data_IF_968101159083
#
_entry.id   IF_968101159083
#
_cell.length_a   1.000
_cell.length_b   1.000
_cell.length_c   1.000
_cell.angle_alpha   90.00
_cell.angle_beta   90.00
_cell.angle_gamma   90.00
#
_symmetry.space_group_name_H-M   'P 1'
#
loop_
_entity.id
_entity.type
_entity.pdbx_description
1 polymer ?
#
# COMPACT_ATOMS: atom_id res chain seq x y z
N UNK A 1 5.12 12.22 31.17
CA UNK A 1 4.07 11.38 30.29
C UNK A 1 3.16 12.27 29.54
N UNK A 2 2.99 13.35 30.54
CA UNK A 2 1.58 14.49 30.04
C UNK A 2 2.76 15.32 28.54
N UNK A 3 4.38 15.46 28.94
CA UNK A 3 4.71 16.64 27.84
C UNK A 3 4.96 15.52 26.97
N UNK A 4 5.00 13.91 27.03
CA UNK A 4 5.63 13.25 25.65
C UNK A 4 4.64 13.34 24.95
N UNK A 5 3.24 13.43 25.62
CA UNK A 5 1.66 13.07 24.56
C UNK A 5 1.55 14.53 23.71
N UNK A 6 2.24 15.57 24.69
CA UNK A 6 1.71 16.91 23.95
C UNK A 6 2.90 17.14 22.98
N UNK A 7 4.09 17.03 22.97
CA UNK A 7 4.85 16.71 22.12
C UNK A 7 4.57 15.99 20.81
N UNK A 8 4.10 14.94 21.05
CA UNK A 8 3.61 13.65 19.85
C UNK A 8 2.28 14.63 19.68
N UNK A 9 1.58 15.39 19.71
CA UNK A 9 0.54 16.06 19.36
C UNK A 9 1.01 17.39 18.58
N UNK A 10 2.15 17.80 18.83
CA UNK A 10 2.89 18.65 18.28
C UNK A 10 3.74 18.56 16.75
N UNK A 11 4.44 17.54 17.07
CA UNK A 11 5.52 17.26 16.17
C UNK A 11 5.31 15.89 15.47
N UNK A 12 4.08 15.39 16.02
CA UNK A 12 3.80 13.92 15.78
C UNK A 12 4.66 13.08 15.52
N UNK A 13 4.99 12.30 14.38
CA UNK A 13 6.35 11.57 13.60
C UNK A 13 7.45 12.86 13.22
N UNK A 14 7.22 13.69 13.12
CA UNK A 14 8.49 14.59 12.45
C UNK A 14 9.14 14.69 13.87
N UNK A 15 10.40 15.35 12.92
CA UNK A 15 11.77 16.04 14.19
C UNK A 15 11.56 17.08 14.39
N UNK A 16 11.56 18.22 12.78
CA UNK A 16 11.27 19.76 13.02
C UNK A 16 10.89 20.02 11.68
N UNK A 17 10.30 20.95 11.62
CA UNK A 17 9.66 21.26 10.62
C UNK A 17 10.09 22.83 9.65
N UNK A 18 11.09 23.44 10.25
CA UNK A 18 11.85 24.23 10.29
C UNK A 18 13.15 24.07 9.24
N UNK A 19 13.72 22.62 9.50
CA UNK A 19 14.75 22.53 8.59
C UNK A 19 14.46 22.05 7.22
N UNK A 20 15.74 22.14 6.18
CA UNK A 20 15.51 22.53 5.18
C UNK A 20 14.85 20.69 4.29
N UNK A 21 15.32 19.55 4.72
CA UNK A 21 15.03 18.50 4.61
C UNK A 21 14.32 18.29 5.88
N UNK A 22 12.88 17.42 5.82
CA UNK A 22 11.81 16.90 6.59
C UNK A 22 11.92 15.83 7.19
N UNK A 23 12.81 15.19 8.21
CA UNK A 23 12.87 14.30 9.21
C UNK A 23 11.90 13.42 9.56
N UNK A 24 11.46 12.14 9.37
CA UNK A 24 9.97 11.48 10.13
C UNK A 24 10.94 10.43 11.20
N UNK A 25 10.12 9.74 12.00
CA UNK A 25 10.67 8.53 12.82
C UNK A 25 10.28 7.48 11.92
N UNK A 26 11.21 6.67 11.65
CA UNK A 26 11.15 5.29 10.76
C UNK A 26 10.70 4.33 11.81
N UNK A 27 10.82 4.41 13.19
CA UNK A 27 9.92 3.60 14.34
C UNK A 27 8.36 4.06 14.31
N UNK A 28 7.85 4.89 13.79
CA UNK A 28 6.43 5.03 13.86
C UNK A 28 6.06 4.73 12.29
N UNK A 29 6.57 4.79 11.75
CA UNK A 29 6.29 4.55 10.06
C UNK A 29 6.56 3.12 9.87
N UNK A 30 7.13 2.11 10.68
CA UNK A 30 7.06 0.82 10.86
C UNK A 30 6.20 0.44 11.47
N UNK A 31 5.61 0.47 12.83
CA UNK A 31 4.21 0.34 13.62
C UNK A 31 3.29 0.85 12.20
N UNK A 32 3.41 1.85 11.52
CA UNK A 32 2.29 2.40 10.69
C UNK A 32 2.24 0.74 9.95
N UNK A 33 3.05 0.53 9.15
CA UNK A 33 2.96 -0.66 7.37
C UNK A 33 2.61 -1.69 8.40
N UNK A 34 2.90 -1.71 9.42
CA UNK A 34 2.67 -2.95 10.19
C UNK A 34 0.77 -2.86 10.73
N UNK A 35 0.05 -2.06 11.35
CA UNK A 35 -1.06 -1.93 10.89
C UNK A 35 -1.90 -2.10 9.39
N UNK A 36 -1.59 -1.09 8.59
CA UNK A 36 -1.35 -1.12 7.22
C UNK A 36 -1.49 -2.62 6.65
N UNK A 37 -0.82 -3.29 7.36
CA UNK A 37 -0.80 -4.36 6.64
C UNK A 37 -1.97 -5.37 6.63
N UNK A 38 -3.04 -5.23 7.60
CA UNK A 38 -4.04 -5.95 7.69
C UNK A 38 -4.62 -5.84 6.21
N UNK A 39 -5.03 -4.86 5.62
CA UNK A 39 -5.23 -4.52 4.32
C UNK A 39 -5.14 -5.42 3.45
N UNK A 40 -3.81 -5.78 2.85
CA UNK A 40 -3.45 -6.29 1.82
C UNK A 40 -3.72 -7.98 2.21
N UNK A 41 -3.62 -8.42 3.38
CA UNK A 41 -3.49 -9.48 3.96
C UNK A 41 -5.34 -10.01 3.34
N UNK A 42 -5.98 -8.92 3.80
CA UNK A 42 -7.41 -9.40 3.52
C UNK A 42 -7.80 -9.18 2.12
N UNK A 43 -7.18 -8.41 1.43
CA UNK A 43 -7.35 -8.55 -0.02
C UNK A 43 -7.11 -9.59 -0.78
N UNK A 44 -5.82 -10.17 -0.51
CA UNK A 44 -5.36 -11.29 -1.12
C UNK A 44 -6.20 -12.46 -0.56
N UNK A 45 -6.86 -12.36 0.29
CA UNK A 45 -7.68 -13.72 0.53
C UNK A 45 -9.18 -13.44 -0.72
N UNK A 46 -9.53 -12.32 -0.77
CA UNK A 46 -10.38 -12.00 -1.36
C UNK A 46 -10.42 -12.07 -2.77
N UNK A 47 -9.47 -11.94 -3.07
CA UNK A 47 -8.83 -12.04 -4.96
C UNK A 47 -8.61 -13.62 -5.24
N UNK A 48 -8.11 -14.27 -3.96
CA UNK A 48 -7.38 -15.94 -4.28
C UNK A 48 -8.77 -16.55 -4.51
N UNK A 49 -10.24 -16.13 -3.58
CA UNK A 49 -11.39 -16.66 -3.87
C UNK A 49 -11.88 -16.01 -4.82
N UNK A 50 -11.71 -14.43 -5.52
CA UNK A 50 -12.37 -14.20 -6.60
C UNK A 50 -11.64 -15.24 -7.77
N UNK A 51 -10.39 -15.37 -8.14
CA UNK A 51 -9.70 -15.97 -9.12
C UNK A 51 -9.70 -17.41 -9.80
N UNK A 52 -9.59 -18.10 -8.12
CA UNK A 52 -9.69 -19.45 -8.21
C UNK A 52 -10.79 -19.92 -7.64
N UNK A 53 -12.08 -19.21 -7.42
CA UNK A 53 -13.30 -19.73 -6.73
C UNK A 53 -13.78 -20.32 -7.99
N UNK A 54 -15.10 -21.32 -7.80
CA UNK A 54 -15.86 -21.88 -8.90
C UNK A 54 -16.61 -21.17 -9.10
N UNK A 55 -16.73 -20.47 -10.71
CA UNK A 55 -17.22 -19.21 -11.25
C UNK A 55 -18.78 -19.52 -10.99
N UNK A 56 -19.15 -21.37 -11.35
CA UNK A 56 -20.39 -21.71 -12.04
C UNK A 56 -20.60 -22.31 -10.78
N UNK A 57 -22.13 -22.05 -9.77
CA UNK A 57 -22.59 -23.31 -9.08
C UNK A 57 -23.95 -23.69 -9.65
N UNK A 58 -24.33 -25.03 -9.91
CA UNK A 58 -25.41 -25.80 -10.37
C UNK A 58 -26.56 -25.17 -9.50
N UNK A 59 -27.52 -24.79 -9.54
CA UNK A 59 -28.66 -24.24 -8.41
C UNK A 59 -29.21 -25.35 -7.57
N UNK A 60 -29.41 -25.13 -6.43
CA UNK A 60 -29.95 -26.19 -5.42
C UNK A 60 -30.91 -26.95 -5.99
N UNK A 61 -31.66 -26.09 -6.44
CA UNK A 61 -33.26 -26.50 -6.95
C UNK A 61 -33.48 -27.23 -8.17
N UNK A 62 -32.61 -27.09 -8.61
CA UNK A 62 -32.48 -28.07 -10.34
C UNK A 62 -31.78 -29.14 -10.14
N UNK A 63 -32.65 -30.01 -10.86
CA UNK A 63 -32.92 -31.76 -11.29
C UNK A 63 -31.88 -31.93 -12.07
N UNK A 64 -30.69 -31.97 -12.05
CA UNK A 64 -30.33 -32.19 -13.57
C UNK A 64 -30.77 -33.73 -14.29
N UNK A 65 -31.22 -32.95 -15.76
CA UNK A 65 -32.06 -33.22 -16.57
C UNK A 65 -31.31 -34.14 -17.31
N UNK A 66 -31.02 -35.27 -17.39
CA UNK A 66 -30.53 -36.30 -18.28
C UNK A 66 -30.35 -36.24 -20.11
N UNK A 67 -30.19 -36.00 -20.67
CA UNK A 67 -29.74 -35.52 -21.91
C UNK A 67 -30.10 -36.38 -22.95
N UNK A 68 -29.92 -38.20 -22.63
CA UNK A 68 -29.68 -39.40 -22.85
C UNK A 68 -29.16 -39.37 -24.26
N UNK A 69 -27.74 -38.62 -24.20
CA UNK A 69 -26.79 -38.31 -25.18
C UNK A 69 -25.20 -38.46 -24.50
N UNK A 70 -24.63 -39.26 -25.33
CA UNK A 70 -23.43 -39.62 -24.76
C UNK A 70 -22.24 -38.51 -25.88
N UNK A 71 -21.10 -37.90 -24.40
CA UNK A 71 -20.22 -36.92 -25.33
C UNK A 71 -18.91 -38.33 -26.39
N UNK A 72 -18.26 -37.94 -26.70
CA UNK A 72 -17.11 -38.29 -27.94
C UNK A 72 -16.63 -39.53 -26.89
N UNK A 73 -16.36 -39.42 -25.54
CA UNK A 73 -15.52 -40.32 -24.85
C UNK A 73 -16.90 -41.23 -24.20
N UNK A 74 -18.23 -41.23 -24.79
CA UNK A 74 -18.77 -42.65 -23.82
C UNK A 74 -19.76 -41.85 -22.73
N UNK A 75 -19.20 -40.71 -22.16
CA UNK A 75 -19.73 -40.30 -21.36
C UNK A 75 -21.28 -39.33 -21.01
N UNK A 76 -22.08 -39.83 -20.21
CA UNK A 76 -23.55 -39.37 -20.12
C UNK A 76 -23.57 -37.59 -19.99
N UNK A 77 -24.19 -37.07 -20.94
CA UNK A 77 -24.39 -35.58 -21.13
C UNK A 77 -25.78 -35.28 -20.53
N UNK A 78 -25.34 -34.46 -18.91
CA UNK A 78 -26.54 -33.82 -18.66
C UNK A 78 -26.96 -32.21 -18.51
N UNK A 79 -27.84 -31.87 -18.66
CA UNK A 79 -28.33 -30.84 -18.38
C UNK A 79 -28.60 -30.07 -17.26
N UNK A 80 -28.14 -28.92 -16.59
CA UNK A 80 -28.29 -28.58 -14.83
C UNK A 80 -28.54 -27.01 -15.68
N UNK A 81 -29.20 -26.54 -15.05
CA UNK A 81 -29.09 -25.09 -14.60
C UNK A 81 -27.81 -24.51 -13.44
N UNK A 82 -27.12 -23.81 -14.40
CA UNK A 82 -26.35 -23.01 -13.34
C UNK A 82 -26.49 -21.56 -13.08
N UNK A 83 -26.02 -21.11 -12.05
CA UNK A 83 -25.76 -19.74 -11.82
C UNK A 83 -23.80 -19.19 -11.67
N UNK A 84 -23.92 -18.13 -12.25
CA UNK A 84 -22.44 -17.29 -11.80
C UNK A 84 -22.38 -16.96 -10.42
N UNK A 85 -21.84 -16.97 -9.66
CA UNK A 85 -21.53 -16.33 -8.43
C UNK A 85 -21.24 -14.65 -8.64
N UNK A 86 -21.76 -13.60 -7.77
CA UNK A 86 -21.65 -12.63 -7.74
C UNK A 86 -20.95 -12.07 -6.74
N UNK A 87 -20.20 -11.38 -6.76
CA UNK A 87 -19.56 -10.65 -5.21
C UNK A 87 -20.18 -9.87 -5.29
N UNK A 88 -20.10 -9.27 -3.80
CA UNK A 88 -20.36 -7.79 -3.05
C UNK A 88 -19.00 -7.32 -2.72
N UNK A 89 -18.23 -6.19 -3.14
CA UNK A 89 -17.48 -5.57 -3.23
C UNK A 89 -17.72 -4.45 -2.19
N UNK A 90 -18.48 -4.50 -1.06
CA UNK A 90 -19.16 -2.83 -0.74
C UNK A 90 -17.75 -2.32 0.39
N UNK A 91 -17.73 -3.71 1.10
CA UNK A 91 -16.69 -3.64 2.31
C UNK A 91 -15.10 -3.11 1.92
N UNK A 92 -14.79 -4.26 0.68
CA UNK A 92 -13.10 -4.48 0.28
C UNK A 92 -12.97 -2.95 -0.33
N UNK A 93 -14.06 -1.91 -1.38
CA UNK A 93 -14.08 -0.60 -1.76
C UNK A 93 -13.69 0.14 -0.67
N UNK A 94 -14.88 -0.05 0.42
CA UNK A 94 -14.59 0.77 1.89
C UNK A 94 -13.35 1.15 2.37
N UNK A 95 -12.91 -0.40 2.74
CA UNK A 95 -11.25 -0.58 2.93
C UNK A 95 -9.90 0.18 2.48
N UNK A 96 -10.27 -0.46 0.53
CA UNK A 96 -9.66 0.44 0.06
C UNK A 96 -9.37 2.13 -0.29
N UNK A 97 -10.47 2.51 0.00
CA UNK A 97 -10.56 3.99 -0.12
C UNK A 97 -10.12 4.17 1.28
N UNK A 98 -10.23 3.87 2.33
CA UNK A 98 -9.64 4.03 3.76
C UNK A 98 -7.74 3.67 3.48
N UNK A 99 -8.17 2.81 3.11
CA UNK A 99 -6.29 2.82 2.69
C UNK A 99 -5.63 3.79 1.44
N UNK A 100 -6.48 4.49 0.75
CA UNK A 100 -5.92 5.24 -0.33
C UNK A 100 -6.06 6.93 0.15
N UNK A 101 -6.85 6.96 1.30
CA UNK A 101 -7.29 8.23 1.84
C UNK A 101 -5.72 8.22 2.66
N UNK A 102 -5.73 7.43 3.17
CA UNK A 102 -4.15 6.99 4.30
C UNK A 102 -3.04 7.19 3.37
N UNK A 103 -3.06 6.82 2.33
CA UNK A 103 -1.41 7.21 1.37
C UNK A 103 -1.56 8.73 1.36
N UNK A 104 -2.38 9.26 0.46
CA UNK A 104 -2.56 10.64 -0.32
C UNK A 104 -2.34 11.49 1.40
N UNK A 105 -3.24 11.26 2.32
CA UNK A 105 -2.96 12.07 3.99
C UNK A 105 -1.20 12.07 3.93
N UNK A 106 -0.65 10.86 4.14
CA UNK A 106 0.87 10.83 4.21
C UNK A 106 1.72 12.05 3.24
N UNK A 107 1.70 12.09 2.11
CA UNK A 107 2.31 12.95 1.20
C UNK A 107 2.34 14.40 1.97
N UNK A 108 1.51 14.93 2.28
CA UNK A 108 1.43 16.41 3.00
C UNK A 108 1.69 16.01 4.15
N UNK A 109 2.45 17.25 5.28
CA UNK A 109 3.02 17.54 6.36
C UNK A 109 1.34 17.91 7.24
N UNK A 110 0.20 18.39 6.49
CA UNK A 110 -0.65 18.80 7.07
C UNK A 110 -1.82 17.94 6.93
N UNK A 111 -1.79 17.44 5.92
CA UNK A 111 -2.97 15.70 5.99
C UNK A 111 -2.47 14.76 6.94
N UNK A 112 -1.16 14.75 7.12
CA UNK A 112 -0.54 13.46 7.91
C UNK A 112 -1.22 13.89 9.65
N UNK A 113 -1.51 14.97 9.77
CA UNK A 113 -2.09 14.99 11.23
C UNK A 113 -3.52 14.51 11.15
N UNK A 114 -3.95 14.42 10.40
CA UNK A 114 -5.25 13.91 10.16
C UNK A 114 -5.71 12.49 10.06
N UNK A 115 -4.27 11.97 9.62
CA UNK A 115 -4.50 10.11 9.28
C UNK A 115 -4.45 9.59 10.46
N UNK A 116 -5.48 9.10 11.07
CA UNK A 116 -5.81 7.78 12.38
C UNK A 116 -4.74 7.10 12.37
N UNK A 117 -4.24 6.12 11.74
CA UNK A 117 -2.95 5.46 11.42
C UNK A 117 -2.32 6.16 12.09
N UNK A 118 -1.10 7.04 11.73
CA UNK A 118 -0.34 7.90 11.76
C UNK A 118 -0.39 8.22 13.59
N UNK A 119 -1.45 8.57 13.62
CA UNK A 119 -1.51 9.30 15.03
C UNK A 119 -1.39 8.08 16.12
N UNK A 120 -2.10 7.02 15.70
CA UNK A 120 -1.96 5.80 16.25
C UNK A 120 -0.39 5.09 16.39
N UNK A 121 0.42 5.61 15.53
CA UNK A 121 1.44 4.58 15.33
C UNK A 121 2.67 5.96 16.06
N UNK A 122 2.29 6.84 16.13
CA UNK A 122 3.04 8.06 16.79
C UNK A 122 2.75 7.63 17.98
N UNK A 123 1.61 7.18 18.84
CA UNK A 123 1.44 6.39 20.71
C UNK A 123 1.53 5.57 20.73
N UNK A 124 1.45 4.28 19.86
CA UNK A 124 2.32 3.14 19.70
C UNK A 124 3.94 3.08 19.99
N UNK A 125 4.56 4.23 19.56
CA UNK A 125 5.77 4.13 19.45
C UNK A 125 6.57 5.03 20.73
N UNK A 126 5.46 5.47 21.53
CA UNK A 126 6.18 6.76 22.66
C UNK A 126 7.55 5.67 23.68
N UNK A 127 8.00 6.22 23.55
CA UNK A 127 9.23 5.83 24.85
C UNK A 127 10.22 5.25 24.19
N UNK A 128 10.54 4.70 22.77
CA UNK A 128 11.32 4.34 21.86
C UNK A 128 12.19 5.18 21.25
N UNK A 129 13.22 5.48 21.49
CA UNK A 129 14.64 6.10 20.65
C UNK A 129 13.88 6.12 19.18
N UNK A 130 14.01 7.28 18.33
CA UNK A 130 13.15 7.59 17.36
C UNK A 130 14.42 7.66 16.61
N UNK A 131 14.15 6.94 15.30
CA UNK A 131 15.40 6.81 13.82
C UNK A 131 15.19 7.54 13.18
N UNK A 132 15.69 8.57 12.73
CA UNK A 132 15.47 9.46 11.98
C UNK A 132 15.84 9.70 10.78
N UNK A 133 14.70 9.37 9.58
CA UNK A 133 15.20 9.11 8.33
C UNK A 133 14.28 10.52 7.19
N UNK A 134 15.07 10.87 6.12
CA UNK A 134 14.20 11.83 5.32
C UNK A 134 12.60 11.10 4.60
N UNK A 135 11.60 12.40 4.48
CA UNK A 135 10.41 12.35 4.41
C UNK A 135 10.40 11.51 2.55
N UNK A 136 11.08 12.85 2.00
CA UNK A 136 11.43 12.09 0.38
C UNK A 136 11.14 11.03 -0.12
N UNK A 137 11.85 9.82 0.25
CA UNK A 137 11.88 8.52 -0.30
C UNK A 137 10.70 8.06 0.09
N UNK A 138 10.09 9.01 1.09
CA UNK A 138 9.26 7.73 1.87
C UNK A 138 7.57 7.97 1.03
N UNK A 139 7.64 9.53 0.53
CA UNK A 139 6.42 9.96 -0.21
C UNK A 139 6.53 9.31 -1.44
N UNK A 140 7.29 8.57 -1.74
CA UNK A 140 7.39 7.31 -2.88
C UNK A 140 6.97 6.52 -3.30
N UNK A 141 7.37 5.66 -1.97
CA UNK A 141 6.68 4.07 -1.19
C UNK A 141 5.30 5.00 -1.13
N UNK A 142 4.91 6.07 -0.63
CA UNK A 142 3.05 5.90 -0.37
C UNK A 142 2.84 6.25 -1.63
N UNK A 143 3.34 6.90 -2.61
CA UNK A 143 2.67 7.09 -3.87
C UNK A 143 2.53 6.06 -4.82
N UNK A 144 3.71 4.93 -4.44
CA UNK A 144 3.52 3.73 -5.29
C UNK A 144 2.14 2.73 -4.34
N UNK A 145 1.99 2.62 -3.41
CA UNK A 145 0.97 2.25 -3.02
C UNK A 145 -0.57 2.75 -3.04
N UNK A 146 -0.90 4.14 -3.45
CA UNK A 146 -1.74 4.84 -3.84
C UNK A 146 -2.02 4.58 -4.56
N UNK A 147 -1.25 4.44 -6.39
CA UNK A 147 -1.29 3.65 -7.39
C UNK A 147 -1.83 2.40 -7.47
N UNK A 148 -1.43 1.31 -6.61
CA UNK A 148 -2.13 0.01 -6.50
C UNK A 148 -3.48 -0.08 -5.95
N UNK A 149 -3.85 0.50 -4.55
CA UNK A 149 -4.68 0.57 -4.24
C UNK A 149 -5.96 1.12 -5.60
N UNK A 150 -5.43 2.15 -6.24
CA UNK A 150 -6.45 2.96 -7.21
C UNK A 150 -6.80 1.21 -8.19
N UNK A 151 -5.62 0.86 -9.15
CA UNK A 151 -6.05 -0.17 -9.71
C UNK A 151 -6.69 -1.66 -9.34
N UNK A 152 -6.67 -1.90 -7.55
CA UNK A 152 -7.69 -3.19 -6.86
C UNK A 152 -9.20 -2.13 -7.14
N UNK A 153 -9.05 -0.76 -6.62
CA UNK A 153 -10.84 -0.25 -7.30
C UNK A 153 -11.22 -0.17 -8.26
N UNK A 154 -10.52 -0.21 -9.15
CA UNK A 154 -11.33 -0.01 -10.34
C UNK A 154 -11.53 -1.32 -10.90
N UNK A 155 -10.68 -2.60 -10.32
CA UNK A 155 -10.94 -3.89 -10.15
C UNK A 155 -12.09 -4.63 -9.52
N UNK A 156 -12.55 -3.85 -8.79
CA UNK A 156 -13.59 -4.34 -7.92
C UNK A 156 -14.59 -3.14 -8.18
N UNK A 157 -14.51 -2.22 -9.19
CA UNK A 157 -16.01 -1.08 -8.93
C UNK A 157 -15.62 -0.82 -10.44
N UNK A 158 -15.81 -1.87 -11.83
CA UNK A 158 -15.20 -1.29 -12.84
C UNK A 158 -16.29 0.04 -13.34
N UNK A 159 -17.25 -0.70 -13.44
CA UNK A 159 -18.85 -0.07 -13.62
C UNK A 159 -19.28 1.60 -12.85
N UNK A 160 -18.91 1.36 -11.83
CA UNK A 160 -18.89 2.89 -10.90
C UNK A 160 -17.93 3.72 -12.07
N UNK A 161 -16.89 3.41 -11.69
CA UNK A 161 -15.67 4.03 -12.47
C UNK A 161 -15.84 4.35 -13.52
N UNK A 162 -16.30 3.59 -14.51
CA UNK A 162 -17.26 3.78 -16.20
C UNK A 162 -17.68 4.43 -16.04
N UNK A 163 -18.77 4.72 -15.47
CA UNK A 163 -19.81 6.13 -15.13
C UNK A 163 -19.60 7.01 -14.95
N UNK A 164 -18.75 7.02 -14.01
CA UNK A 164 -17.73 8.76 -13.80
C UNK A 164 -17.28 9.07 -14.71
N UNK A 165 -16.19 8.18 -15.27
CA UNK A 165 -15.63 9.08 -16.44
C UNK A 165 -16.28 8.88 -17.25
N UNK A 166 -16.98 8.50 -18.15
CA UNK A 166 -18.05 8.80 -19.24
C UNK A 166 -18.88 9.97 -18.89
N UNK A 167 -19.67 10.24 -17.62
CA UNK A 167 -20.26 11.63 -16.76
C UNK A 167 -19.04 13.09 -17.43
N UNK A 168 -17.86 12.32 -16.61
CA UNK A 168 -16.94 13.47 -16.55
C UNK A 168 -16.45 14.22 -18.21
N UNK A 169 -15.93 13.49 -18.67
CA UNK A 169 -15.22 13.36 -20.54
C UNK A 169 -16.11 13.25 -21.21
N UNK A 170 -17.56 13.08 -21.27
CA UNK A 170 -18.70 12.31 -22.39
C UNK A 170 -18.20 11.13 -23.18
N UNK A 171 -17.36 10.46 -22.44
CA UNK A 171 -16.66 9.27 -22.73
C UNK A 171 -18.43 8.17 -23.27
N UNK A 172 -17.73 7.12 -24.24
CA UNK A 172 -19.06 5.62 -23.81
C UNK A 172 -17.78 4.77 -23.64
N UNK A 173 -17.19 4.81 -22.63
CA UNK A 173 -16.66 3.20 -22.55
C UNK A 173 -17.94 2.25 -22.08
N UNK A 174 -17.31 1.10 -22.06
CA UNK A 174 -18.95 0.11 -21.95
C UNK A 174 -18.33 -0.59 -20.03
N UNK A 175 -19.85 -0.50 -19.94
CA UNK A 175 -19.79 -0.28 -17.99
C UNK A 175 -19.92 -1.69 -17.98
N UNK A 176 -19.86 -2.86 -18.63
CA UNK A 176 -20.34 -4.57 -18.41
C UNK A 176 -19.21 -5.65 -18.51
N UNK A 177 -17.92 -4.75 -18.87
CA UNK A 177 -16.83 -5.37 -18.84
C UNK A 177 -15.68 -4.87 -17.67
N UNK A 178 -14.80 -5.93 -17.18
CA UNK A 178 -13.83 -5.55 -16.35
C UNK A 178 -12.55 -5.29 -16.93
N UNK A 179 -12.42 -3.29 -17.08
CA UNK A 179 -10.79 -3.59 -17.79
C UNK A 179 -9.78 -4.20 -17.01
N UNK A 180 -9.25 -4.28 -15.57
CA UNK A 180 -8.41 -4.97 -15.05
C UNK A 180 -8.37 -6.34 -15.21
N UNK A 181 -7.30 -6.86 -15.51
CA UNK A 181 -7.00 -8.14 -15.43
C UNK A 181 -7.18 -9.57 -13.67
N UNK A 182 -7.72 -10.17 -13.89
CA UNK A 182 -7.87 -10.43 -12.33
C UNK A 182 -6.03 -10.79 -11.96
N UNK A 183 -5.41 -11.62 -12.45
CA UNK A 183 -4.11 -12.06 -12.20
C UNK A 183 -3.32 -10.86 -12.19
N UNK A 184 -3.46 -9.81 -12.89
CA UNK A 184 -2.56 -8.19 -12.33
C UNK A 184 -3.24 -7.76 -10.81
N UNK A 185 -4.44 -7.33 -10.86
CA UNK A 185 -4.82 -7.13 -9.20
C UNK A 185 -4.51 -8.43 -8.27
N UNK A 186 -4.51 -9.67 -8.21
CA UNK A 186 -4.03 -10.14 -7.37
C UNK A 186 -2.21 -10.45 -7.39
N UNK A 187 -1.51 -10.38 -8.14
CA UNK A 187 -0.08 -10.15 -8.30
C UNK A 187 0.18 -8.30 -7.34
N UNK A 188 -0.14 -7.59 -7.99
CA UNK A 188 -0.21 -6.24 -6.88
C UNK A 188 -0.61 -6.27 -5.65
N UNK A 189 -1.56 -6.79 -4.93
CA UNK A 189 -1.40 -6.73 -3.86
C UNK A 189 -0.31 -7.76 -3.15
N UNK A 190 -0.18 -9.01 -3.89
CA UNK A 190 0.55 -9.64 -3.54
C UNK A 190 2.01 -8.89 -3.44
N UNK A 191 2.47 -8.15 -4.20
CA UNK A 191 3.68 -7.40 -4.11
C UNK A 191 3.88 -5.98 -3.37
N UNK A 192 2.16 -5.73 -3.06
CA UNK A 192 1.91 -4.81 -2.24
C UNK A 192 2.33 -5.24 -0.80
N UNK A 193 1.78 -6.62 -0.51
CA UNK A 193 1.84 -7.46 1.07
C UNK A 193 3.21 -7.46 1.30
N UNK A 194 4.49 -7.82 0.32
CA UNK A 194 5.59 -8.20 0.34
C UNK A 194 5.76 -7.05 0.60
N UNK A 195 5.69 -5.91 0.07
CA UNK A 195 6.69 -4.60 0.42
C UNK A 195 6.28 -3.71 1.77
N UNK A 196 5.19 -4.08 2.07
CA UNK A 196 4.67 -3.50 3.71
C UNK A 196 5.27 -4.48 4.44
N UNK A 197 5.60 -5.68 3.87
CA UNK A 197 5.87 -6.89 5.09
C UNK A 197 7.48 -6.54 5.62
N UNK A 198 8.27 -6.55 4.08
CA UNK A 198 9.66 -6.20 4.15
C UNK A 198 9.78 -4.87 4.69
N UNK A 199 9.03 -4.01 4.93
CA UNK A 199 9.11 -2.38 5.50
C UNK A 199 9.03 -2.59 6.74
N UNK A 200 7.73 -3.40 7.58
CA UNK A 200 7.42 -3.57 8.90
C UNK A 200 8.06 -4.14 10.00
N UNK A 201 8.93 -6.02 9.04
CA UNK A 201 9.19 -6.69 10.39
C UNK A 201 10.83 -6.22 9.59
N UNK A 202 11.01 -6.09 8.52
CA UNK A 202 12.75 -6.40 8.23
C UNK A 202 13.02 -4.40 8.29
N UNK A 203 12.49 -3.88 8.18
CA UNK A 203 13.04 -1.94 8.28
C UNK A 203 13.33 -1.88 6.73
N UNK A 204 13.43 -3.11 5.87
CA UNK A 204 13.71 -2.49 4.02
C UNK A 204 11.74 -1.58 3.39
N UNK A 205 12.35 -0.29 3.37
CA UNK A 205 11.45 -0.06 2.05
C UNK A 205 11.71 0.27 0.62
N UNK A 206 11.19 -0.88 0.10
CA UNK A 206 11.20 -1.04 -1.31
C UNK A 206 11.15 0.49 -2.09
N UNK A 207 10.12 1.39 -1.89
CA UNK A 207 10.08 2.41 -2.50
C UNK A 207 10.77 3.38 -2.42
N UNK A 208 11.71 3.65 -1.29
CA UNK A 208 12.74 3.95 -0.32
C UNK A 208 13.95 3.88 -1.61
N UNK A 209 14.18 2.86 -2.02
CA UNK A 209 15.10 2.26 -3.08
C UNK A 209 14.78 2.69 -4.01
N UNK A 210 13.49 2.37 -5.03
CA UNK A 210 12.98 2.60 -5.77
C UNK A 210 13.56 4.51 -6.17
N UNK A 211 13.14 5.27 -5.49
CA UNK A 211 13.32 6.59 -5.39
C UNK A 211 14.82 6.83 -5.27
N UNK A 212 15.95 6.08 -4.75
CA UNK A 212 17.39 5.97 -4.32
C UNK A 212 17.79 6.01 -5.89
N UNK A 213 17.17 5.00 -7.05
CA UNK A 213 17.60 4.38 -8.39
C UNK A 213 17.34 5.27 -8.90
N UNK A 214 15.81 6.23 -8.95
CA UNK A 214 15.43 7.27 -10.21
C UNK A 214 16.37 8.54 -9.63
N UNK A 215 16.91 8.61 -8.37
CA UNK A 215 17.62 10.30 -8.42
C UNK A 215 19.10 9.73 -8.73
N UNK A 216 19.41 8.32 -8.39
CA UNK A 216 20.62 8.16 -9.40
C UNK A 216 20.68 8.28 -11.07
N UNK A 217 19.74 7.77 -11.50
CA UNK A 217 19.28 8.15 -12.85
C UNK A 217 19.46 9.76 -13.54
N UNK A 218 19.47 10.52 -12.30
CA UNK A 218 18.74 12.05 -12.91
C UNK A 218 17.20 12.46 -13.02
N UNK A 219 16.59 11.33 -12.69
CA UNK A 219 14.72 11.56 -13.16
C UNK A 219 14.61 12.42 -12.07
N UNK A 220 14.84 12.50 -10.68
CA UNK A 220 14.36 12.96 -9.48
C UNK A 220 15.31 13.78 -8.56
N UNK A 221 15.19 14.61 -8.16
CA UNK A 221 16.17 15.53 -7.06
C UNK A 221 16.61 15.10 -5.86
N UNK A 222 17.89 15.22 -6.53
CA UNK A 222 19.01 14.83 -5.70
C UNK A 222 19.17 15.12 -4.20
N UNK A 223 18.67 15.44 -3.51
CA UNK A 223 18.33 16.21 -2.17
C UNK A 223 18.28 14.98 -1.31
N UNK A 224 18.72 13.65 -1.10
CA UNK A 224 18.17 12.56 -0.18
C UNK A 224 19.51 12.14 0.49
N UNK A 225 19.98 13.08 1.81
CA UNK A 225 20.99 12.35 2.62
C UNK A 225 21.31 10.94 2.78
N UNK A 226 19.83 10.30 3.14
CA UNK A 226 20.18 8.79 3.44
C UNK A 226 20.03 7.89 2.13
N UNK A 227 19.61 8.76 0.57
CA UNK A 227 19.84 7.90 0.04
C UNK A 227 21.43 7.62 -0.93
N UNK A 228 21.87 8.34 -0.56
CA UNK A 228 23.41 9.05 -0.44
C UNK A 228 24.04 7.49 0.40
N UNK A 229 23.99 7.08 1.41
CA UNK A 229 24.09 6.24 2.17
C UNK A 229 25.59 6.16 3.28
N UNK A 230 24.91 7.67 3.41
CA UNK A 230 25.87 8.54 4.31
C UNK A 230 25.37 8.05 5.92
N UNK A 231 26.47 7.21 6.85
CA UNK A 231 26.69 6.62 7.69
C UNK A 231 27.03 8.04 8.58
N UNK A 232 25.83 8.50 9.29
CA UNK A 232 26.03 9.78 9.94
C UNK A 232 26.75 9.47 11.21
N UNK A 233 26.86 7.97 12.12
CA UNK A 233 28.08 7.94 12.78
C UNK A 233 29.32 7.26 12.54
N UNK A 234 29.85 6.88 11.19
CA UNK A 234 30.87 7.04 10.70
C UNK A 234 31.47 8.84 10.63
N UNK A 235 30.52 9.37 10.17
CA UNK A 235 30.55 10.84 10.34
C UNK A 235 31.33 11.78 11.47
N UNK A 236 30.37 11.25 12.67
CA UNK A 236 30.59 11.59 13.78
C UNK A 236 31.82 10.95 14.29
N UNK A 237 32.29 9.68 14.21
CA UNK A 237 33.76 8.96 14.56
C UNK A 237 34.75 9.56 13.89
N UNK A 238 34.93 9.98 12.40
CA UNK A 238 35.88 10.65 11.74
C UNK A 238 36.32 12.05 12.24
N UNK A 239 34.85 12.98 13.04
CA UNK A 239 34.98 14.45 13.37
C UNK A 239 35.28 14.43 14.72
N UNK A 240 35.28 13.39 15.55
CA UNK A 240 35.85 12.85 16.91
C UNK A 240 37.03 12.88 16.53
N UNK A 241 37.67 11.85 15.53
CA UNK A 241 39.53 11.43 15.82
C UNK A 241 39.52 12.64 15.52
N UNK A 242 39.12 13.71 14.38
CA UNK A 242 40.06 15.01 13.60
C UNK A 242 40.01 15.71 14.85
N UNK A 243 39.30 15.97 15.94
CA UNK A 243 39.24 16.70 16.85
C UNK A 243 40.55 16.69 17.71
N UNK A 244 39.89 14.83 18.05
CA UNK A 244 41.42 14.34 19.57
C UNK A 244 42.62 14.32 18.84
N UNK A 245 42.58 14.33 17.60
CA UNK A 245 43.90 14.82 16.82
C UNK A 245 44.44 16.10 16.80
N UNK A 246 43.65 17.31 16.87
CA UNK A 246 44.09 18.38 17.09
C UNK A 246 44.50 18.59 18.47
N UNK A 247 43.36 18.22 19.55
CA UNK A 247 43.96 18.86 20.56
C UNK A 247 45.42 17.53 21.39
N UNK A 248 45.91 16.70 20.27
CA UNK A 248 47.35 15.70 20.35
C UNK A 248 48.29 16.63 19.55
N UNK A 249 48.33 18.07 19.22
CA UNK A 249 49.57 19.05 18.33
C UNK A 249 49.08 20.21 18.95
#
# INVERSE_FOLDING_TARGET
MVTLVKNTFKSLWFRDLKEETIHINDAAVRVRAGILLIIPIYMVFTLISVVYGPHWVVAENTIAVDTFETNWEDQIVYQVEATRRVYDYSFQTKLLIYALFEMLLSLSIIGSRFSPTILLSSFLTLGKDPVWKPLGPKRCAWLMGASFISVCIVFFNPDAVASWVNSLLGTSIPVDENYVPSWLALNLVWICLLFMWLEAIIGYCAGCKLYAILAHAGLVNRHCEACDNIDWDEIKRKKQKKLNKKNKT
#
